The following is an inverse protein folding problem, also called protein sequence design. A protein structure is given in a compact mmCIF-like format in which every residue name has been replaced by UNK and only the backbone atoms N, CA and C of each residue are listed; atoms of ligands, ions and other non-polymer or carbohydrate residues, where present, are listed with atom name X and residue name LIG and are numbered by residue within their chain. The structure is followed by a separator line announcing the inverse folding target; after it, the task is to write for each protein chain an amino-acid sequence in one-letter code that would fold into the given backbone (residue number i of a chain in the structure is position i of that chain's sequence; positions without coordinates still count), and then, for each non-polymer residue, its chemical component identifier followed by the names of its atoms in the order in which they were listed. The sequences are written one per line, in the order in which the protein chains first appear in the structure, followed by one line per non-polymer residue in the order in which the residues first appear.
data_IF_550951087433
#
_entry.id   IF_550951087433
#
_cell.length_a   1.000
_cell.length_b   1.000
_cell.length_c   1.000
_cell.angle_alpha   90.00
_cell.angle_beta   90.00
_cell.angle_gamma   90.00
#
_symmetry.space_group_name_H-M   'P 1'
#
loop_
_entity.id
_entity.type
_entity.pdbx_description
1 polymer ?
#
# COMPACT_ATOMS: atom_id res chain seq x y z
N UNK A 1 15.11 -4.45 -8.11
CA UNK A 1 14.94 -2.92 -7.67
C UNK A 1 14.33 -1.46 -8.34
N UNK A 2 13.05 -2.02 -8.36
CA UNK A 2 12.19 -1.68 -9.20
C UNK A 2 10.85 -1.03 -8.94
N UNK A 3 10.67 -0.18 -7.83
CA UNK A 3 9.11 0.22 -7.30
C UNK A 3 10.01 1.18 -6.18
N UNK A 4 9.09 2.73 -6.82
CA UNK A 4 10.30 3.60 -6.25
C UNK A 4 9.00 3.87 -4.42
N UNK A 5 9.08 2.61 -4.13
CA UNK A 5 8.34 2.57 -2.67
C UNK A 5 8.85 1.72 -1.83
N UNK A 6 9.56 2.91 -0.36
CA UNK A 6 10.62 2.02 0.42
C UNK A 6 9.89 0.72 1.27
N UNK A 7 10.97 -0.43 1.31
CA UNK A 7 10.31 -1.61 1.37
C UNK A 7 10.08 -1.90 3.10
N UNK A 8 8.84 -2.81 3.10
CA UNK A 8 8.05 -3.21 4.09
C UNK A 8 9.34 -3.22 5.11
N UNK A 9 10.40 -4.30 4.71
CA UNK A 9 11.46 -4.60 5.52
C UNK A 9 11.84 -3.39 6.41
N UNK A 10 12.23 -2.62 5.28
CA UNK A 10 13.04 -1.48 5.58
C UNK A 10 12.13 -0.65 6.84
N UNK A 11 11.25 -0.26 6.25
CA UNK A 11 10.32 0.91 6.86
C UNK A 11 9.79 0.05 8.54
N UNK A 12 9.79 -1.13 8.61
CA UNK A 12 9.61 -2.03 9.72
C UNK A 12 10.92 -1.86 10.72
N UNK A 13 11.66 -1.32 10.36
CA UNK A 13 13.18 -2.29 11.00
C UNK A 13 13.32 -0.19 11.73
N UNK A 14 12.75 0.70 11.05
CA UNK A 14 12.92 2.40 11.34
C UNK A 14 12.00 2.37 12.18
N UNK A 15 10.75 2.33 12.12
CA UNK A 15 9.90 1.65 12.99
C UNK A 15 10.46 1.73 14.38
N UNK A 16 10.81 0.31 14.42
CA UNK A 16 11.42 -0.55 15.60
C UNK A 16 12.09 0.71 16.38
N UNK A 17 13.33 1.05 15.37
CA UNK A 17 14.40 1.93 16.09
C UNK A 17 13.94 3.75 16.27
N UNK A 18 13.21 4.16 16.05
CA UNK A 18 12.41 5.41 15.95
C UNK A 18 11.55 5.14 17.52
N UNK A 19 10.33 4.14 17.66
CA UNK A 19 10.30 3.77 18.64
C UNK A 19 11.23 3.61 19.89
N UNK A 20 12.14 2.84 19.93
CA UNK A 20 13.23 2.91 20.84
C UNK A 20 14.24 3.77 21.32
N UNK A 21 14.93 4.91 19.85
CA UNK A 21 14.68 5.99 20.57
C UNK A 21 14.09 7.17 21.19
N UNK A 22 12.91 7.37 21.04
CA UNK A 22 12.00 7.74 21.46
C UNK A 22 11.41 7.45 23.12
N UNK A 23 11.88 6.07 23.35
CA UNK A 23 11.64 5.62 24.66
C UNK A 23 12.45 6.00 25.66
N UNK A 24 14.17 5.71 25.22
CA UNK A 24 14.98 6.20 25.61
C UNK A 24 15.22 7.63 25.99
N UNK A 25 14.53 8.52 24.78
CA UNK A 25 14.78 10.49 25.20
C UNK A 25 13.16 10.23 26.23
N UNK A 26 12.63 9.83 26.82
CA UNK A 26 11.33 10.00 27.93
C UNK A 26 10.17 10.53 26.27
N UNK A 27 10.24 10.26 25.71
CA UNK A 27 9.03 11.00 25.33
C UNK A 27 8.03 9.83 24.54
N UNK A 28 7.54 8.53 25.25
CA UNK A 28 6.60 7.67 25.41
C UNK A 28 5.12 8.24 25.42
N UNK A 29 5.10 8.86 25.75
CA UNK A 29 3.63 10.27 25.68
C UNK A 29 2.79 10.15 24.44
N UNK A 30 3.89 10.41 23.66
CA UNK A 30 4.17 11.34 22.08
C UNK A 30 3.69 9.61 21.54
N UNK A 31 4.24 8.64 21.64
CA UNK A 31 3.40 7.26 21.01
C UNK A 31 2.26 6.95 21.32
N UNK A 32 1.36 7.31 21.69
CA UNK A 32 0.38 6.85 22.33
C UNK A 32 -0.76 7.09 21.49
N UNK A 33 -0.59 8.39 20.73
CA UNK A 33 -1.70 8.64 19.84
C UNK A 33 -1.13 8.83 18.31
N UNK A 34 0.27 8.36 17.98
CA UNK A 34 0.89 8.39 16.86
C UNK A 34 0.41 7.01 15.68
N UNK A 35 -0.16 6.90 14.49
CA UNK A 35 0.21 6.00 13.78
C UNK A 35 1.05 6.35 13.42
N UNK A 36 1.67 4.95 12.73
CA UNK A 36 2.47 5.07 11.50
C UNK A 36 2.41 5.55 10.60
N UNK A 37 3.10 6.39 10.15
CA UNK A 37 3.43 7.34 9.06
C UNK A 37 4.32 6.38 7.78
N UNK A 38 3.31 6.17 6.63
CA UNK A 38 3.72 5.81 5.41
C UNK A 38 4.98 6.81 4.82
N UNK A 39 5.84 6.50 4.29
CA UNK A 39 7.16 7.57 3.43
C UNK A 39 6.70 6.93 2.32
N UNK A 40 6.46 7.68 1.09
CA UNK A 40 6.28 7.57 -0.25
C UNK A 40 7.51 7.96 -0.45
N UNK A 41 8.58 7.50 -1.47
CA UNK A 41 9.42 8.20 -2.37
C UNK A 41 9.50 8.96 -3.54
N UNK A 42 9.58 9.89 -3.54
CA UNK A 42 9.68 11.09 -4.69
C UNK A 42 10.24 10.86 -6.29
N UNK A 43 9.41 10.93 -7.14
CA UNK A 43 9.69 11.47 -8.61
C UNK A 43 9.10 12.16 -9.43
N UNK A 44 9.43 13.29 -9.52
CA UNK A 44 9.64 14.35 -10.79
C UNK A 44 8.47 14.23 -11.90
N UNK A 45 7.44 15.57 -11.46
CA UNK A 45 7.01 16.91 -12.48
C UNK A 45 5.96 16.66 -13.10
N UNK A 46 5.14 17.17 -12.63
CA UNK A 46 3.90 17.71 -12.93
C UNK A 46 2.82 17.84 -14.19
N UNK A 47 1.77 17.75 -14.51
CA UNK A 47 0.98 18.87 -13.46
C UNK A 47 -0.89 18.47 -13.34
N UNK A 48 -0.82 18.74 -12.29
CA UNK A 48 -2.86 18.24 -12.05
C UNK A 48 -2.84 16.80 -11.56
N UNK A 49 -2.17 16.27 -10.72
CA UNK A 49 -2.53 15.12 -10.03
C UNK A 49 -4.12 15.21 -9.58
N UNK A 50 -4.97 14.58 -10.84
CA UNK A 50 -6.54 14.13 -10.87
C UNK A 50 -6.21 12.55 -10.15
N UNK A 51 -7.05 12.82 -8.73
CA UNK A 51 -7.45 11.94 -8.02
C UNK A 51 -8.90 11.33 -8.99
N UNK A 52 -9.08 11.84 -10.18
CA UNK A 52 -10.30 10.98 -10.19
C UNK A 52 -9.79 9.11 -10.51
N UNK A 53 -10.86 8.72 -9.15
CA UNK A 53 -11.13 7.21 -9.49
C UNK A 53 -11.32 6.63 -10.79
N UNK A 54 -10.97 7.38 -12.14
CA UNK A 54 -11.27 6.89 -13.32
C UNK A 54 -10.30 6.28 -13.96
N UNK A 55 -10.09 4.82 -13.82
CA UNK A 55 -9.62 3.83 -14.66
C UNK A 55 -8.89 4.18 -15.85
N UNK A 56 -7.62 3.66 -15.35
CA UNK A 56 -6.68 3.43 -16.73
C UNK A 56 -7.26 1.87 -16.91
N UNK A 57 -7.56 1.83 -18.44
CA UNK A 57 -7.87 0.37 -19.01
C UNK A 57 -6.46 -0.08 -19.19
N UNK A 58 -6.57 -1.58 -19.35
CA UNK A 58 -6.19 -2.69 -20.08
C UNK A 58 -4.18 -2.55 -20.22
N UNK A 59 -3.61 -2.53 -19.52
CA UNK A 59 -3.01 -3.45 -19.51
C UNK A 59 -2.42 -4.50 -18.92
N UNK A 60 -2.39 -5.84 -19.80
CA UNK A 60 -2.39 -7.33 -19.30
C UNK A 60 -1.49 -7.29 -17.98
N UNK A 61 -2.38 -6.91 -16.69
CA UNK A 61 -2.22 -7.39 -15.69
C UNK A 61 -1.47 -8.58 -15.40
N UNK A 62 -0.27 -8.48 -15.34
CA UNK A 62 0.62 -10.51 -14.94
C UNK A 62 -0.49 -10.65 -13.42
N UNK A 63 -0.88 -11.88 -13.62
CA UNK A 63 -1.65 -12.14 -12.24
C UNK A 63 -1.05 -12.29 -11.59
N UNK A 64 -1.23 -11.64 -10.63
CA UNK A 64 -0.37 -12.38 -9.28
C UNK A 64 -0.51 -13.28 -9.05
N UNK A 65 -1.36 -13.98 -8.84
CA UNK A 65 -1.71 -15.76 -8.80
C UNK A 65 -2.32 -16.13 -7.08
N UNK A 66 -1.92 -17.11 -6.80
CA UNK A 66 -2.28 -17.43 -5.34
C UNK A 66 -0.93 -17.31 -4.16
N UNK A 67 -1.43 -16.99 -3.19
CA UNK A 67 -0.79 -16.77 -1.55
C UNK A 67 -1.34 -18.45 -1.27
N UNK A 68 -0.06 -19.63 -1.17
CA UNK A 68 0.08 -20.66 -1.05
C UNK A 68 0.54 -21.08 0.56
N UNK A 69 -0.36 -21.80 1.35
CA UNK A 69 0.23 -21.37 2.75
C UNK A 69 -0.17 -22.72 3.30
N UNK A 70 0.63 -23.67 3.78
CA UNK A 70 0.34 -25.03 5.01
C UNK A 70 1.29 -25.15 5.39
N UNK A 71 0.76 -26.30 6.34
CA UNK A 71 1.71 -26.73 7.60
C UNK A 71 2.09 -28.33 6.87
N UNK A 72 3.67 -28.99 7.09
CA UNK A 72 3.75 -30.36 6.40
C UNK A 72 4.60 -30.90 7.46
N UNK A 73 3.47 -32.02 8.48
CA UNK A 73 4.69 -32.77 8.77
C UNK A 73 4.95 -33.84 8.41
N UNK A 74 5.44 -34.79 8.90
CA UNK A 74 6.99 -35.73 8.42
C UNK A 74 8.20 -36.20 9.13
N UNK A 75 8.73 -37.53 8.47
CA UNK A 75 10.26 -37.54 9.56
C UNK A 75 11.19 -37.48 7.92
N UNK A 76 12.36 -36.86 8.67
CA UNK A 76 13.50 -36.47 8.08
C UNK A 76 13.15 -35.60 7.28
N UNK A 77 12.47 -34.32 7.41
CA UNK A 77 12.26 -33.29 6.76
C UNK A 77 13.03 -32.04 6.67
N UNK A 78 13.26 -32.39 5.75
CA UNK A 78 14.76 -31.29 5.21
C UNK A 78 14.30 -29.58 4.89
N UNK A 79 14.03 -28.56 6.09
CA UNK A 79 13.77 -27.31 5.37
C UNK A 79 14.31 -26.86 4.65
N UNK A 80 15.64 -26.74 4.15
CA UNK A 80 16.72 -26.41 3.08
C UNK A 80 16.63 -26.81 1.69
N UNK A 81 16.49 -28.19 1.96
CA UNK A 81 16.04 -29.13 0.26
C UNK A 81 14.44 -28.95 -0.43
N UNK A 82 13.59 -28.42 0.72
CA UNK A 82 12.39 -28.06 0.44
C UNK A 82 12.41 -26.42 -0.11
N UNK A 83 12.81 -25.49 0.83
CA UNK A 83 13.02 -24.54 0.15
C UNK A 83 13.81 -24.28 -1.20
N UNK A 84 15.29 -24.92 -1.46
CA UNK A 84 15.55 -25.21 -2.42
C UNK A 84 15.11 -25.12 -3.61
N UNK A 85 14.00 -26.82 -3.75
CA UNK A 85 13.17 -27.04 -4.32
C UNK A 85 12.43 -25.97 -4.87
N UNK A 86 11.67 -25.51 -3.64
CA UNK A 86 10.42 -24.38 -4.08
C UNK A 86 10.36 -23.02 -4.25
N UNK A 87 11.94 -22.99 -4.53
CA UNK A 87 12.38 -21.41 -5.03
C UNK A 87 12.32 -21.04 -6.81
N UNK A 88 12.16 -22.49 -6.94
CA UNK A 88 12.07 -22.66 -8.71
C UNK A 88 10.55 -22.03 -9.13
N UNK A 89 9.84 -22.50 -8.32
CA UNK A 89 8.07 -22.53 -8.35
C UNK A 89 7.41 -21.43 -8.16
N UNK A 90 7.79 -20.13 -7.60
CA UNK A 90 6.88 -19.57 -6.81
C UNK A 90 8.22 -17.79 -6.48
N UNK A 91 7.43 -17.03 -5.70
CA UNK A 91 8.22 -15.96 -5.40
C UNK A 91 7.60 -15.88 -4.11
N UNK A 92 8.26 -14.75 -3.11
CA UNK A 92 8.03 -14.67 -1.39
C UNK A 92 7.82 -15.91 -0.73
N UNK A 93 8.97 -16.84 -1.21
CA UNK A 93 9.29 -18.30 -0.70
C UNK A 93 9.27 -18.08 0.99
N UNK A 94 8.72 -18.63 2.01
CA UNK A 94 9.11 -18.42 3.13
C UNK A 94 8.89 -20.17 3.86
N UNK A 95 10.37 -20.66 4.14
CA UNK A 95 10.01 -22.23 4.59
C UNK A 95 11.19 -21.98 6.13
N UNK A 96 9.94 -22.48 7.57
CA UNK A 96 10.44 -22.34 8.34
C UNK A 96 9.65 -23.74 9.41
N UNK A 97 11.05 -24.25 10.40
CA UNK A 97 10.48 -25.55 10.86
C UNK A 97 12.00 -26.52 10.87
N UNK A 98 11.67 -27.80 11.60
CA UNK A 98 12.51 -28.98 11.78
C UNK A 98 12.47 -30.07 10.61
N UNK A 99 13.12 -30.91 11.24
CA UNK A 99 12.99 -32.47 10.81
C UNK A 99 11.38 -33.30 10.67
N UNK A 100 10.61 -32.70 11.73
CA UNK A 100 9.06 -33.39 11.77
C UNK A 100 7.60 -32.50 11.34
N UNK A 101 8.20 -31.04 11.44
CA UNK A 101 7.25 -29.96 10.87
C UNK A 101 7.80 -28.91 10.33
N UNK A 102 7.40 -27.98 9.38
CA UNK A 102 7.78 -27.78 7.89
C UNK A 102 6.29 -26.28 8.10
N UNK A 103 6.51 -25.38 7.87
CA UNK A 103 5.24 -24.16 7.57
C UNK A 103 5.65 -23.27 6.34
N UNK A 104 5.14 -23.57 5.28
CA UNK A 104 5.45 -23.03 3.85
C UNK A 104 4.68 -21.66 3.50
N UNK A 105 5.06 -20.70 2.76
CA UNK A 105 4.59 -20.00 2.48
C UNK A 105 5.16 -19.59 1.00
N UNK A 106 4.24 -19.56 0.03
CA UNK A 106 5.16 -18.98 -1.17
C UNK A 106 3.57 -18.45 -2.28
N UNK A 107 4.09 -17.79 -2.77
CA UNK A 107 3.03 -17.10 -3.82
C UNK A 107 3.56 -17.70 -5.71
N UNK A 108 2.40 -18.63 -6.13
CA UNK A 108 2.49 -19.04 -7.09
C UNK A 108 1.32 -19.16 -7.94
N UNK A 109 1.59 -19.09 -9.45
CA UNK A 109 0.34 -19.36 -10.34
C UNK A 109 -0.50 -20.60 -10.12
N UNK A 110 0.41 -21.83 -9.58
CA UNK A 110 -0.20 -23.18 -9.52
C UNK A 110 0.18 -23.77 -8.14
N UNK A 111 -0.91 -23.56 -7.24
CA UNK A 111 -0.78 -24.13 -5.63
C UNK A 111 -0.96 -25.84 -5.26
N UNK A 112 -1.35 -26.13 -7.27
CA UNK A 112 -1.31 -27.81 -6.72
C UNK A 112 0.09 -28.50 -7.28
N UNK A 113 1.06 -27.80 -8.35
CA UNK A 113 2.35 -28.35 -8.07
C UNK A 113 3.22 -28.46 -6.86
N UNK A 114 2.52 -27.02 -5.88
CA UNK A 114 3.22 -27.03 -4.88
C UNK A 114 2.66 -28.10 -3.37
N UNK A 115 1.45 -28.49 -3.45
CA UNK A 115 0.88 -29.20 -2.01
C UNK A 115 1.36 -30.97 -3.17
N UNK A 116 1.11 -31.15 -4.68
CA UNK A 116 1.68 -32.70 -4.72
C UNK A 116 2.71 -32.38 -4.57
N UNK A 117 4.05 -31.45 -4.67
CA UNK A 117 5.56 -31.70 -4.04
C UNK A 117 5.57 -31.74 -2.18
N UNK A 118 4.57 -30.93 -1.32
CA UNK A 118 5.04 -31.47 -0.15
C UNK A 118 3.96 -32.68 0.52
N UNK A 119 3.16 -33.47 -0.58
CA UNK A 119 2.17 -34.75 -0.12
C UNK A 119 3.17 -35.51 -0.67
N UNK A 120 4.35 -35.72 -1.16
CA UNK A 120 5.35 -36.83 -1.23
C UNK A 120 6.37 -37.08 -0.40
N UNK A 121 6.54 -36.14 0.80
CA UNK A 121 7.21 -35.94 1.63
C UNK A 121 6.36 -36.26 2.95
N UNK A 122 4.94 -36.28 3.05
CA UNK A 122 4.23 -36.17 4.16
C UNK A 122 2.80 -35.69 4.52
N UNK A 123 2.51 -35.11 5.12
CA UNK A 123 1.23 -34.78 5.84
C UNK A 123 0.83 -33.25 5.64
N UNK A 124 -0.19 -32.79 4.94
CA UNK A 124 0.09 -31.28 4.54
C UNK A 124 -1.50 -30.93 5.39
N UNK A 125 -0.80 -29.98 6.59
CA UNK A 125 -2.70 -29.34 7.56
C UNK A 125 -2.58 -27.94 7.19
N UNK A 126 -3.74 -27.23 7.88
CA UNK A 126 -3.97 -25.80 7.82
C UNK A 126 -3.42 -25.27 6.37
N UNK A 127 -3.79 -25.74 5.28
CA UNK A 127 -4.36 -25.64 3.88
C UNK A 127 -5.09 -24.29 3.69
N UNK A 128 -4.21 -23.40 3.02
CA UNK A 128 -5.02 -21.70 2.71
C UNK A 128 -4.02 -21.56 1.11
N UNK A 129 -4.86 -21.61 -0.34
CA UNK A 129 -4.45 -21.38 -1.31
C UNK A 129 -5.65 -20.11 -1.82
N UNK A 130 -5.38 -18.35 -1.73
CA UNK A 130 -6.35 -17.48 -2.28
C UNK A 130 -5.60 -17.10 -3.10
N UNK A 131 -6.49 -16.45 -3.62
CA UNK A 131 -6.31 -15.88 -5.25
C UNK A 131 -6.18 -14.52 -4.87
N UNK A 132 -4.46 -13.69 -4.91
CA UNK A 132 -4.24 -12.18 -4.58
C UNK A 132 -4.93 -11.27 -5.42
N UNK A 133 -5.28 -11.82 -7.02
CA UNK A 133 -6.08 -11.21 -7.58
C UNK A 133 -7.12 -10.39 -7.10
N UNK A 134 -8.30 -11.52 -6.50
CA UNK A 134 -8.81 -11.31 -5.95
C UNK A 134 -9.25 -10.52 -4.89
N UNK A 135 -8.13 -10.42 -4.36
CA UNK A 135 -8.03 -9.99 -3.09
C UNK A 135 -7.50 -8.51 -3.25
N UNK A 136 -7.33 -8.26 -4.44
CA UNK A 136 -6.50 -6.80 -5.10
C UNK A 136 -8.18 -6.18 -5.05
N UNK A 137 -8.59 -6.90 -6.19
CA UNK A 137 -9.95 -6.28 -6.86
C UNK A 137 -10.90 -6.16 -5.45
N UNK A 138 -11.32 -6.87 -4.61
CA UNK A 138 -11.63 -6.43 -3.27
C UNK A 138 -11.36 -5.29 -2.77
N UNK A 139 -10.06 -5.33 -2.34
CA UNK A 139 -9.81 -3.93 -1.99
C UNK A 139 -9.92 -2.88 -2.33
N UNK A 140 -9.72 -2.45 -3.83
CA UNK A 140 -10.08 -1.35 -4.33
C UNK A 140 -11.95 -1.29 -4.61
N UNK A 141 -12.74 -2.34 -4.54
CA UNK A 141 -14.30 -1.76 -4.65
C UNK A 141 -14.30 -1.64 -2.99
N UNK A 142 -13.49 -2.31 -2.14
CA UNK A 142 -13.88 -1.44 -0.66
C UNK A 142 -13.69 0.14 -0.77
N UNK A 143 -12.47 0.49 -1.54
CA UNK A 143 -11.82 1.59 -1.48
C UNK A 143 -12.86 2.52 -2.23
N UNK A 144 -13.81 2.10 -3.12
CA UNK A 144 -14.76 2.89 -4.38
C UNK A 144 -16.04 3.08 -3.16
N UNK A 145 -16.17 1.51 -2.63
CA UNK A 145 -17.66 1.68 -1.84
C UNK A 145 -17.49 2.02 -0.37
N UNK A 146 -16.41 2.95 0.25
CA UNK A 146 -16.22 4.39 1.11
C UNK A 146 -16.42 5.46 0.59
N UNK A 147 -17.19 5.62 -0.62
CA UNK A 147 -17.80 6.80 -0.72
C UNK A 147 -19.69 6.97 0.02
N UNK A 148 -19.11 7.21 0.87
CA UNK A 148 -20.37 8.01 1.68
C UNK A 148 -20.49 9.13 1.24
N UNK A 149 -21.95 9.77 1.01
CA UNK A 149 -22.21 11.10 0.54
C UNK A 149 -21.44 11.73 1.08
N UNK A 150 -20.22 12.69 -0.12
CA UNK A 150 -19.41 13.90 1.02
C UNK A 150 -20.25 15.01 0.56
N UNK A 151 -20.59 15.25 2.61
CA UNK A 151 -21.21 16.64 2.84
C UNK A 151 -20.95 17.81 2.48
N UNK A 152 -19.30 17.52 2.64
CA UNK A 152 -18.73 18.50 2.82
C UNK A 152 -16.77 18.23 2.07
N UNK A 153 -16.78 18.43 0.99
CA UNK A 153 -15.63 18.57 0.44
C UNK A 153 -14.32 19.17 0.34
N UNK A 154 -13.24 18.70 0.47
CA UNK A 154 -12.11 19.69 1.15
C UNK A 154 -10.97 19.45 -0.89
N UNK A 155 -10.42 21.13 -1.26
CA UNK A 155 -9.55 20.68 -1.99
C UNK A 155 -8.59 21.72 -1.08
N UNK A 156 -7.49 21.05 -1.72
CA UNK A 156 -5.96 21.43 -0.53
C UNK A 156 -4.83 21.86 -1.63
N UNK A 157 -4.59 23.38 -1.45
CA UNK A 157 -3.52 23.80 -2.06
C UNK A 157 -2.13 23.48 -2.07
N UNK A 158 -1.04 22.48 -2.50
CA UNK A 158 0.06 21.80 -2.31
C UNK A 158 1.14 21.88 -2.83
N UNK A 159 2.30 22.03 -2.71
CA UNK A 159 3.40 22.42 -3.26
C UNK A 159 4.26 20.88 -3.42
N UNK A 160 4.45 20.31 -4.95
CA UNK A 160 4.94 19.54 -5.18
C UNK A 160 4.00 17.76 -4.94
N UNK A 161 4.33 17.05 -5.73
CA UNK A 161 3.64 15.27 -5.67
C UNK A 161 3.31 14.75 -4.51
N UNK A 162 4.41 15.00 -3.39
CA UNK A 162 4.19 14.69 -1.88
C UNK A 162 3.93 14.73 -1.06
N UNK A 163 2.95 15.76 -1.62
CA UNK A 163 2.19 16.60 -0.35
C UNK A 163 0.98 16.55 -0.78
N UNK A 164 0.62 16.35 -2.46
CA UNK A 164 -0.31 15.82 -3.07
C UNK A 164 -1.16 14.95 -2.78
N UNK A 165 -0.43 13.81 -2.78
CA UNK A 165 -0.26 12.54 -2.70
C UNK A 165 -0.60 12.18 -0.84
N UNK A 166 0.10 13.01 0.20
CA UNK A 166 -0.22 12.95 1.40
C UNK A 166 -1.67 13.35 1.12
N UNK A 167 -2.28 14.39 1.07
CA UNK A 167 -3.34 15.29 0.77
C UNK A 167 -4.71 14.46 0.53
N UNK A 168 -4.37 13.81 -1.07
CA UNK A 168 -5.05 12.75 -1.36
C UNK A 168 -5.32 11.31 -0.27
N UNK A 169 -4.17 11.02 0.34
CA UNK A 169 -4.77 9.87 1.14
C UNK A 169 -5.37 9.96 2.17
N UNK A 170 -5.82 11.34 2.54
CA UNK A 170 -6.42 11.27 4.06
C UNK A 170 -7.95 12.54 3.36
N UNK A 171 -8.25 11.79 1.90
CA UNK A 171 -9.39 11.55 1.69
C UNK A 171 -10.00 13.48 1.40
N UNK A 172 -9.17 14.11 0.93
CA UNK A 172 -9.11 15.22 -0.19
C UNK A 172 -9.66 14.83 -1.47
N UNK A 173 -10.68 15.83 -1.76
CA UNK A 173 -11.33 15.75 -3.53
C UNK A 173 -10.53 15.95 -4.01
N UNK A 174 -9.80 17.12 -4.28
CA UNK A 174 -8.88 17.50 -5.20
C UNK A 174 -7.79 18.42 -4.51
N UNK A 175 -6.30 18.28 -5.23
CA UNK A 175 -4.86 18.89 -4.76
C UNK A 175 -4.43 19.92 -5.82
N UNK A 176 -4.41 21.45 -6.07
CA UNK A 176 -4.21 22.26 -6.72
C UNK A 176 -2.67 22.46 -6.22
N UNK A 177 -2.29 22.48 -7.63
CA UNK A 177 -0.89 22.71 -7.56
C UNK A 177 -0.51 24.16 -6.79
N UNK A 178 0.06 24.68 -5.80
CA UNK A 178 0.73 25.81 -5.60
C UNK A 178 1.66 25.85 -4.33
N UNK A 179 2.27 27.07 -4.10
CA UNK A 179 2.79 26.84 -3.04
C UNK A 179 3.69 28.46 -2.66
N UNK A 180 4.98 28.22 -1.82
CA UNK A 180 5.11 29.83 -1.57
C UNK A 180 5.63 30.91 -2.80
N UNK A 181 6.39 30.45 -3.87
CA UNK A 181 6.40 31.18 -5.21
C UNK A 181 5.59 30.94 -6.34
N UNK A 182 4.77 29.50 -6.18
CA UNK A 182 3.87 29.56 -7.53
C UNK A 182 2.06 29.21 -6.66
N UNK A 183 1.57 30.67 -7.18
CA UNK A 183 0.22 30.42 -6.79
C UNK A 183 -0.86 30.43 -7.98
N UNK A 184 -1.66 29.28 -7.59
CA UNK A 184 -2.53 29.32 -8.56
C UNK A 184 -3.74 30.40 -9.13
N UNK A 185 -3.81 30.02 -10.50
CA UNK A 185 -4.58 31.24 -10.37
C UNK A 185 -6.02 30.44 -10.09
N UNK A 186 -6.64 31.72 -9.96
CA UNK A 186 -8.60 31.00 -9.28
C UNK A 186 -9.32 29.99 -10.04
N UNK A 187 -9.06 30.26 -11.74
CA UNK A 187 -9.51 29.41 -12.11
C UNK A 187 -8.83 28.17 -11.89
N UNK A 188 -7.99 27.80 -11.67
CA UNK A 188 -6.87 26.41 -10.92
C UNK A 188 -8.06 26.10 -10.10
N UNK A 189 -8.32 26.77 -8.81
CA UNK A 189 -8.95 26.59 -7.67
C UNK A 189 -10.32 25.62 -8.15
N UNK A 190 -10.98 26.98 -9.14
CA UNK A 190 -12.22 26.65 -9.78
C UNK A 190 -12.42 25.55 -10.04
N UNK A 191 -11.25 25.23 -11.21
CA UNK A 191 -11.24 23.64 -12.03
C UNK A 191 -11.38 22.21 -10.63
N UNK A 192 -10.56 22.86 -9.61
CA UNK A 192 -10.61 21.74 -8.52
C UNK A 192 -11.99 21.46 -7.77
N UNK A 193 -12.90 22.77 -7.15
CA UNK A 193 -13.58 23.30 -6.72
C UNK A 193 -15.20 22.54 -7.47
N UNK A 194 -15.17 22.67 -9.17
CA UNK A 194 -15.71 21.91 -9.69
C UNK A 194 -15.78 20.13 -9.71
N UNK A 195 -14.88 19.73 -9.71
CA UNK A 195 -14.93 18.58 -9.54
C UNK A 195 -14.74 17.53 -8.09
N UNK A 196 -15.49 18.58 -7.51
CA UNK A 196 -15.66 18.20 -5.82
C UNK A 196 -17.18 17.50 -5.90
N UNK A 197 -17.19 15.89 -5.40
CA UNK A 197 -18.31 15.12 -5.14
C UNK A 197 -19.42 15.79 -4.16
N UNK A 198 -19.19 17.14 -4.43
CA UNK A 198 -20.60 18.21 -2.91
C UNK A 198 -20.51 19.56 -3.14
N UNK A 199 -21.73 20.18 -3.00
CA UNK A 199 -21.52 21.49 -3.18
C UNK A 199 -21.35 21.95 -2.13
N UNK A 200 -20.82 21.71 -1.10
CA UNK A 200 -19.93 22.09 0.22
C UNK A 200 -18.77 22.14 -0.02
N UNK A 201 -17.64 22.65 -0.25
CA UNK A 201 -16.52 22.77 -0.48
C UNK A 201 -15.46 23.83 0.60
N UNK A 202 -14.44 23.20 1.29
CA UNK A 202 -13.75 24.10 1.69
C UNK A 202 -11.80 23.75 1.35
N UNK A 203 -11.38 24.78 1.42
CA UNK A 203 -10.57 25.36 0.61
C UNK A 203 -9.36 25.78 1.34
N UNK A 204 -8.11 24.55 1.71
CA UNK A 204 -7.25 24.79 2.20
C UNK A 204 -5.67 24.98 1.31
N UNK A 205 -5.81 27.09 1.54
CA UNK A 205 -5.14 27.54 0.94
C UNK A 205 -3.75 27.77 1.07
N UNK A 206 -3.13 26.93 1.93
CA UNK A 206 -1.73 26.16 2.47
C UNK A 206 -0.95 27.69 2.62
N UNK A 207 -1.15 28.83 1.73
CA UNK A 207 -0.58 30.31 2.07
C UNK A 207 -1.36 31.61 2.02
N UNK A 208 -0.87 32.26 2.59
CA UNK A 208 -1.52 33.80 2.96
C UNK A 208 -1.87 34.63 1.01
N UNK A 209 -0.83 34.05 0.58
CA UNK A 209 -0.78 35.30 -0.80
C UNK A 209 -2.44 34.22 -1.83
N UNK A 210 -2.61 33.35 -1.26
CA UNK A 210 -3.91 32.23 -1.90
C UNK A 210 -5.15 32.46 -1.43
N UNK A 211 -5.43 32.83 0.08
CA UNK A 211 -6.70 33.15 0.45
C UNK A 211 -7.08 33.98 -0.28
N UNK A 212 -6.99 35.40 -1.29
CA UNK A 212 -7.87 35.81 -1.76
C UNK A 212 -8.21 35.50 -3.09
N UNK A 213 -7.67 34.46 -3.71
CA UNK A 213 -8.23 33.27 -5.01
C UNK A 213 -9.05 32.32 -4.36
N UNK A 214 -8.46 31.57 -3.62
CA UNK A 214 -9.53 30.88 -3.00
C UNK A 214 -10.74 31.42 -2.54
#
# INVERSE_FOLDING_TARGET
REAGVVDSGGQGLFTILDGALRYLRGESELMQFRKPQIIASNVATTPVTIVSHAKTEHEDEIPFGYCTEFLLKGRDLDPEKIKKHLLKKGQSLIVVGDDTTVRVHIHTLDPGEIFSYATSMGTIHSVSARNMDEQHQDYLEKQKNRSVPVETSIVSIAAGEGLAEVFASLGVAAVVAGGQTMNPSTKDILMGVERAPSDNVIILPNNKNIVLAA
#
